data_IF_471432259611
#
_entry.id   IF_471432259611
#
_cell.length_a   1.000
_cell.length_b   1.000
_cell.length_c   1.000
_cell.angle_alpha   90.00
_cell.angle_beta   90.00
_cell.angle_gamma   90.00
#
_symmetry.space_group_name_H-M   'P 1'
#
loop_
_entity.id
_entity.type
_entity.pdbx_description
1 polymer ?
#
# COMPACT_ATOMS: atom_id res chain seq x y z
N UNK A 1 -1.29 15.84 -18.86
CA UNK A 1 -1.52 14.70 -20.64
C UNK A 1 -2.32 13.68 -19.27
N UNK A 2 -3.11 13.45 -19.36
CA UNK A 2 -3.65 12.05 -18.36
C UNK A 2 -2.95 10.87 -19.00
N UNK A 3 -2.36 10.35 -18.17
CA UNK A 3 -1.69 8.73 -18.63
C UNK A 3 -1.84 7.80 -19.07
N UNK A 4 -2.55 7.07 -19.80
CA UNK A 4 -3.30 5.17 -19.99
C UNK A 4 -2.12 4.25 -19.91
N UNK A 5 -2.39 3.41 -19.05
CA UNK A 5 -1.62 2.37 -18.94
C UNK A 5 -2.49 1.05 -19.20
N UNK A 6 -1.10 0.04 -19.41
CA UNK A 6 -1.12 -1.30 -19.69
C UNK A 6 -1.55 -1.45 -21.16
N UNK A 7 -2.21 -2.41 -21.89
CA UNK A 7 -1.68 -2.62 -23.49
C UNK A 7 -2.29 -1.58 -24.58
N UNK A 8 -1.84 -0.62 -24.85
CA UNK A 8 -1.87 0.56 -25.66
C UNK A 8 -1.93 0.16 -27.07
N UNK A 9 -1.28 -0.77 -27.57
CA UNK A 9 -0.76 -1.43 -29.28
C UNK A 9 -1.81 -1.61 -29.86
N UNK A 10 -2.27 -0.82 -31.13
CA UNK A 10 -2.85 -0.89 -31.94
C UNK A 10 -4.00 -0.33 -31.49
N UNK A 11 -4.70 0.51 -30.52
CA UNK A 11 -5.64 1.60 -30.17
C UNK A 11 -5.78 3.27 -31.16
N UNK A 12 -6.33 3.46 -31.65
CA UNK A 12 -6.46 4.63 -32.58
C UNK A 12 -6.38 6.13 -31.73
N UNK A 13 -6.33 6.57 -32.30
CA UNK A 13 -5.96 8.21 -31.31
C UNK A 13 -7.46 9.15 -30.52
N UNK A 14 -8.45 8.47 -31.48
CA UNK A 14 -9.90 8.33 -31.09
C UNK A 14 -10.41 7.84 -29.75
N UNK A 15 -9.79 6.33 -29.84
CA UNK A 15 -10.13 5.68 -28.62
C UNK A 15 -9.13 6.01 -26.92
N UNK A 16 -8.15 6.52 -27.57
CA UNK A 16 -7.12 7.14 -26.41
C UNK A 16 -7.69 8.40 -25.97
N UNK A 17 -8.26 9.33 -26.43
CA UNK A 17 -8.80 10.48 -26.27
C UNK A 17 -10.20 10.11 -25.17
N UNK A 18 -10.96 8.99 -25.47
CA UNK A 18 -12.00 8.32 -25.02
C UNK A 18 -11.89 8.05 -23.73
N UNK A 19 -10.17 6.81 -23.69
CA UNK A 19 -10.09 6.29 -22.29
C UNK A 19 -9.61 8.02 -21.52
N UNK A 20 -8.88 8.54 -21.86
CA UNK A 20 -8.46 10.51 -21.10
C UNK A 20 -9.87 11.08 -20.52
N UNK A 21 -10.68 10.72 -21.08
CA UNK A 21 -11.92 11.64 -20.41
C UNK A 21 -12.71 10.59 -19.37
N UNK A 22 -12.23 9.64 -19.21
CA UNK A 22 -12.71 8.95 -17.94
C UNK A 22 -12.26 9.35 -16.75
N UNK A 23 -11.15 9.97 -16.49
CA UNK A 23 -9.83 10.99 -15.78
C UNK A 23 -11.35 11.77 -14.94
N UNK A 24 -11.83 12.16 -15.85
CA UNK A 24 -12.62 13.21 -15.69
C UNK A 24 -14.01 13.15 -14.99
N UNK A 25 -14.74 11.80 -15.02
CA UNK A 25 -15.52 11.61 -14.60
C UNK A 25 -15.89 11.14 -13.00
N UNK A 26 -16.92 11.46 -12.31
CA UNK A 26 -17.19 10.95 -11.06
C UNK A 26 -18.17 10.29 -11.32
N UNK A 27 -17.30 9.10 -10.36
CA UNK A 27 -18.46 8.40 -9.18
C UNK A 27 -19.03 8.51 -7.80
N UNK A 28 -20.07 8.34 -7.50
CA UNK A 28 -20.71 9.06 -6.06
C UNK A 28 -19.50 7.84 -4.76
N UNK A 29 -19.00 8.67 -3.88
CA UNK A 29 -18.27 8.42 -2.72
C UNK A 29 -18.65 7.20 -2.27
N UNK A 30 -19.74 7.21 -1.75
CA UNK A 30 -21.08 6.20 -1.59
C UNK A 30 -21.43 5.06 -2.40
N UNK A 31 -20.82 4.75 -3.08
CA UNK A 31 -21.25 3.70 -4.38
C UNK A 31 -20.08 2.89 -4.63
N UNK A 32 -20.06 1.93 -5.37
CA UNK A 32 -19.28 1.27 -5.72
C UNK A 32 -19.21 2.08 -7.11
N UNK A 33 -20.18 2.07 -7.85
CA UNK A 33 -20.58 2.63 -9.49
C UNK A 33 -21.37 2.75 -9.21
N UNK A 34 -21.96 3.27 -10.71
CA UNK A 34 -23.17 3.98 -11.36
C UNK A 34 -23.14 3.29 -12.28
N UNK A 35 -24.69 3.15 -12.76
CA UNK A 35 -25.52 2.58 -13.88
C UNK A 35 -24.66 2.99 -15.49
N UNK A 36 -24.84 4.17 -15.45
CA UNK A 36 -23.81 5.31 -16.55
C UNK A 36 -22.66 4.71 -16.82
N UNK A 37 -22.08 4.91 -15.66
CA UNK A 37 -20.61 4.52 -15.46
C UNK A 37 -20.00 3.15 -16.11
N UNK A 38 -20.67 2.22 -15.37
CA UNK A 38 -20.59 1.19 -15.27
C UNK A 38 -20.92 0.39 -17.40
N UNK A 39 -22.05 0.50 -17.95
CA UNK A 39 -22.25 0.77 -18.95
C UNK A 39 -21.28 1.56 -19.69
N UNK A 40 -20.67 2.88 -20.01
CA UNK A 40 -19.78 3.37 -20.45
C UNK A 40 -18.53 2.72 -20.57
N UNK A 41 -18.34 2.30 -19.57
CA UNK A 41 -16.89 0.86 -19.48
C UNK A 41 -16.83 0.29 -20.35
N UNK A 42 -18.14 -0.68 -20.18
CA UNK A 42 -18.67 -1.78 -20.84
C UNK A 42 -18.70 -1.62 -22.67
N UNK A 43 -19.43 -0.09 -23.00
CA UNK A 43 -19.37 -0.22 -24.50
C UNK A 43 -17.87 0.64 -24.90
N UNK A 44 -17.06 0.85 -24.14
CA UNK A 44 -15.48 1.30 -24.59
C UNK A 44 -14.63 -0.16 -24.63
N UNK A 45 -14.81 -1.15 -23.63
CA UNK A 45 -14.25 -2.55 -23.93
C UNK A 45 -15.18 -3.10 -24.93
N UNK A 46 -15.72 -3.56 -25.13
CA UNK A 46 -15.95 -3.79 -26.42
C UNK A 46 -16.05 -3.08 -27.69
N UNK A 47 -15.77 -2.35 -27.62
CA UNK A 47 -15.27 -1.15 -28.87
C UNK A 47 -13.85 -1.12 -28.90
N UNK A 48 -12.80 -1.50 -28.47
CA UNK A 48 -11.52 -1.87 -28.21
C UNK A 48 -11.04 -3.17 -28.03
N UNK A 49 -11.76 -4.02 -27.96
CA UNK A 49 -12.05 -5.45 -28.11
C UNK A 49 -10.75 -5.95 -26.65
N UNK A 50 -10.78 -4.91 -26.10
CA UNK A 50 -9.82 -5.46 -24.77
C UNK A 50 -10.52 -5.05 -23.13
N UNK A 51 -9.96 -5.80 -22.24
CA UNK A 51 -10.39 -5.18 -20.96
C UNK A 51 -10.02 -3.58 -20.24
N UNK A 52 -10.71 -3.10 -19.38
CA UNK A 52 -10.26 -1.86 -18.58
C UNK A 52 -9.83 -2.49 -17.55
N UNK A 53 -9.88 -1.17 -16.69
CA UNK A 53 -9.75 -1.33 -15.43
C UNK A 53 -9.07 0.06 -14.72
N UNK A 54 -10.28 0.43 -14.14
CA UNK A 54 -10.46 2.10 -13.34
C UNK A 54 -10.10 1.97 -12.07
N UNK A 55 -9.08 2.66 -11.56
CA UNK A 55 -8.90 2.45 -10.22
C UNK A 55 -9.46 3.92 -9.61
N UNK A 56 -10.77 3.98 -8.34
CA UNK A 56 -11.48 4.70 -8.21
C UNK A 56 -10.47 5.18 -6.46
N UNK A 57 -10.82 6.54 -6.00
CA UNK A 57 -10.40 6.62 -4.87
C UNK A 57 -11.85 6.92 -3.68
N UNK A 58 -11.65 6.83 -2.73
CA UNK A 58 -13.37 6.70 -1.91
C UNK A 58 -13.78 8.72 -1.85
N UNK A 59 -13.32 9.23 -2.54
CA UNK A 59 -13.94 10.68 -2.84
C UNK A 59 -14.47 10.53 -4.30
N UNK A 60 -14.33 9.27 -5.25
CA UNK A 60 -15.32 9.32 -6.28
C UNK A 60 -14.44 9.68 -7.75
N UNK A 61 -13.23 10.06 -7.34
CA UNK A 61 -12.52 10.22 -8.21
C UNK A 61 -11.32 9.12 -9.25
N UNK A 62 -11.64 8.95 -10.14
CA UNK A 62 -10.37 8.35 -11.12
C UNK A 62 -9.18 8.70 -10.88
N UNK A 63 -8.60 7.66 -10.64
CA UNK A 63 -7.05 7.68 -10.15
C UNK A 63 -5.86 7.21 -10.82
N UNK A 64 -6.44 6.25 -11.63
CA UNK A 64 -6.17 5.78 -12.90
C UNK A 64 -6.92 4.64 -13.98
N UNK A 65 -6.46 4.59 -15.49
CA UNK A 65 -7.40 4.27 -16.46
C UNK A 65 -5.71 3.25 -17.04
N UNK A 66 -6.05 1.91 -16.84
CA UNK A 66 -5.47 0.95 -17.38
C UNK A 66 -6.10 0.32 -18.47
N UNK A 67 -5.93 -0.31 -19.49
CA UNK A 67 -5.89 -1.28 -20.90
C UNK A 67 -5.72 -2.53 -20.26
N UNK A 68 -6.24 -3.47 -20.18
CA UNK A 68 -5.89 -4.98 -19.91
C UNK A 68 -6.49 -5.11 -18.29
N UNK A 69 -5.83 -6.34 -17.90
CA UNK A 69 -6.56 -7.20 -16.70
C UNK A 69 -5.91 -6.20 -15.24
N UNK A 70 -6.55 -6.47 -14.46
CA UNK A 70 -5.86 -6.28 -12.70
C UNK A 70 -4.62 -5.91 -12.71
N UNK A 71 -3.77 -7.55 -13.23
CA UNK A 71 -2.71 -7.75 -13.02
C UNK A 71 -1.71 -6.91 -13.86
N UNK A 72 -2.72 -6.68 -14.91
CA UNK A 72 -1.24 -6.22 -16.04
C UNK A 72 -1.37 -4.56 -15.61
N UNK A 73 -2.48 -3.67 -14.82
CA UNK A 73 -2.81 -2.37 -14.60
C UNK A 73 -2.40 -1.95 -13.47
N UNK A 74 -1.78 -2.80 -12.24
CA UNK A 74 -1.81 -2.25 -11.32
C UNK A 74 -0.84 -0.81 -10.88
N UNK A 75 -1.66 -0.58 -10.02
CA UNK A 75 -0.95 0.75 -9.13
C UNK A 75 0.42 0.40 -8.38
N UNK A 76 1.72 0.93 -9.08
CA UNK A 76 2.60 0.08 -7.90
C UNK A 76 2.52 0.79 -6.58
N UNK A 77 3.38 0.04 -5.68
CA UNK A 77 2.88 0.18 -3.90
C UNK A 77 3.20 1.95 -3.71
N UNK A 78 4.26 2.55 -4.48
CA UNK A 78 5.00 3.65 -4.42
C UNK A 78 3.91 4.90 -4.93
N UNK A 79 2.69 4.21 -5.57
CA UNK A 79 1.59 5.31 -5.79
C UNK A 79 0.47 4.75 -4.97
N UNK A 80 -0.07 4.26 -4.45
CA UNK A 80 -0.79 3.55 -3.28
C UNK A 80 -1.28 4.76 -2.23
N UNK A 81 -2.22 5.67 -2.22
CA UNK A 81 -2.44 6.34 -1.15
C UNK A 81 -2.35 6.00 0.36
N UNK A 82 -2.63 4.62 0.28
CA UNK A 82 -2.19 4.32 2.03
C UNK A 82 -1.51 2.55 1.87
N UNK A 83 -0.70 2.62 3.04
CA UNK A 83 -0.56 1.39 3.14
C UNK A 83 -0.23 0.61 4.53
N UNK A 84 -0.46 -0.51 4.81
CA UNK A 84 -0.17 -1.33 5.54
C UNK A 84 -1.00 -2.04 6.15
N UNK A 85 -0.77 -2.98 7.04
CA UNK A 85 -1.60 -4.32 7.17
C UNK A 85 -2.98 -4.44 7.73
N UNK A 86 -2.76 -3.30 8.48
CA UNK A 86 -4.19 -2.99 9.21
C UNK A 86 -5.15 -2.49 8.17
N UNK A 87 -4.91 -1.78 7.09
CA UNK A 87 -6.01 -1.12 6.67
C UNK A 87 -6.36 -1.85 4.51
N UNK A 88 -7.20 -0.85 4.39
CA UNK A 88 -7.09 -0.91 2.68
C UNK A 88 -6.63 0.13 2.32
N UNK A 89 -6.03 -0.04 0.84
CA UNK A 89 -5.58 1.05 0.35
C UNK A 89 -6.36 2.70 -0.06
N UNK A 90 -7.58 2.21 -0.19
CA UNK A 90 -8.54 3.33 0.14
C UNK A 90 -9.15 3.24 -1.44
N UNK A 91 -8.42 2.74 -2.00
CA UNK A 91 -9.09 2.73 -3.62
C UNK A 91 -9.98 1.25 -4.35
N UNK A 92 -10.77 1.45 -5.08
CA UNK A 92 -11.84 0.65 -5.57
C UNK A 92 -11.44 0.51 -7.20
N UNK A 93 -11.22 -0.51 -7.54
CA UNK A 93 -10.93 -0.92 -9.03
C UNK A 93 -12.08 -1.57 -9.83
N UNK A 94 -12.65 -0.90 -10.62
CA UNK A 94 -13.68 -1.68 -11.62
C UNK A 94 -13.17 -2.13 -13.07
N UNK A 95 -13.17 -3.38 -13.14
CA UNK A 95 -12.54 -4.49 -14.16
C UNK A 95 -13.99 -4.33 -15.33
N UNK A 96 -13.62 -4.38 -16.75
CA UNK A 96 -14.31 -5.29 -17.40
C UNK A 96 -13.21 -6.85 -18.06
N UNK A 97 -14.33 -7.59 -18.36
CA UNK A 97 -14.25 -8.60 -19.05
C UNK A 97 -15.25 -9.27 -20.09
N UNK A 98 -14.27 -9.57 -21.27
CA UNK A 98 -15.16 -9.79 -22.27
C UNK A 98 -15.36 -11.38 -22.66
N UNK A 99 -15.32 -12.49 -21.31
CA UNK A 99 -15.86 -13.90 -21.11
C UNK A 99 -16.04 -13.37 -20.19
N UNK A 100 -17.56 -14.65 -19.99
CA UNK A 100 -18.49 -14.69 -18.67
C UNK A 100 -17.84 -15.84 -17.96
N UNK A 101 -16.70 -14.97 -16.85
CA UNK A 101 -15.60 -16.48 -16.42
C UNK A 101 -15.81 -15.67 -14.91
N UNK A 102 -16.21 -16.65 -13.68
CA UNK A 102 -15.49 -16.32 -12.25
C UNK A 102 -13.93 -15.77 -12.48
N UNK A 103 -13.94 -14.26 -11.58
CA UNK A 103 -13.50 -13.92 -11.42
C UNK A 103 -11.39 -14.63 -11.26
N UNK A 104 -10.83 -14.65 -12.09
CA UNK A 104 -9.62 -15.66 -11.70
C UNK A 104 -8.34 -15.26 -10.67
N UNK A 105 -7.84 -16.40 -10.69
CA UNK A 105 -7.13 -16.24 -9.08
C UNK A 105 -6.18 -14.89 -9.40
N UNK A 106 -5.22 -14.82 -10.73
CA UNK A 106 -4.66 -13.82 -10.50
C UNK A 106 -5.28 -12.08 -10.61
N UNK A 107 -6.09 -12.15 -10.79
CA UNK A 107 -6.83 -10.35 -10.71
C UNK A 107 -7.07 -10.26 -8.62
N UNK A 108 -7.66 -11.71 -8.41
CA UNK A 108 -7.66 -11.28 -6.94
C UNK A 108 -6.02 -11.42 -6.38
N UNK A 109 -5.75 -11.86 -7.11
CA UNK A 109 -4.34 -11.66 -6.19
C UNK A 109 -4.04 -10.37 -6.46
N UNK A 110 -4.10 -10.18 -7.06
CA UNK A 110 -3.74 -8.50 -7.61
C UNK A 110 -4.59 -7.47 -7.20
N UNK A 111 -5.75 -7.99 -6.64
CA UNK A 111 -6.54 -7.16 -5.72
C UNK A 111 -5.90 -7.43 -4.28
N UNK A 112 -5.45 -8.45 -3.53
CA UNK A 112 -4.91 -8.74 -2.84
C UNK A 112 -2.99 -7.63 -1.99
N UNK A 113 -2.63 -7.83 -3.06
CA UNK A 113 -1.40 -7.42 -3.33
C UNK A 113 -1.33 -5.74 -3.33
N UNK A 114 -2.47 -5.34 -3.89
CA UNK A 114 -2.81 -3.86 -3.42
C UNK A 114 -3.45 -3.28 -2.40
N UNK A 115 -4.24 -4.35 -1.66
CA UNK A 115 -4.88 -4.01 -0.54
C UNK A 115 -6.23 -3.34 -1.10
N UNK A 116 -6.74 -3.31 -2.37
CA UNK A 116 -7.85 -2.38 -2.82
C UNK A 116 -8.83 -2.96 -2.09
N UNK A 117 -9.65 -1.57 -1.81
CA UNK A 117 -10.89 -1.75 -0.65
C UNK A 117 -11.91 -2.50 -1.57
N UNK A 118 -12.25 -2.76 -3.29
CA UNK A 118 -13.03 -3.64 -3.42
C UNK A 118 -12.44 -4.23 -5.24
N UNK A 119 -12.62 -4.99 -5.43
CA UNK A 119 -12.72 -5.15 -7.01
C UNK A 119 -13.59 -5.44 -7.66
N UNK A 120 -14.58 -4.81 -8.29
CA UNK A 120 -15.49 -5.20 -9.54
C UNK A 120 -15.36 -5.76 -10.73
N UNK A 121 -15.75 -7.06 -11.28
CA UNK A 121 -15.67 -7.14 -12.45
C UNK A 121 -16.85 -7.38 -13.54
N UNK A 122 -16.68 -6.35 -14.35
CA UNK A 122 -18.03 -6.10 -15.14
C UNK A 122 -17.93 -7.10 -16.71
N UNK A 123 -19.00 -8.61 -16.52
CA UNK A 123 -18.70 -9.14 -17.85
C UNK A 123 -19.51 -8.22 -18.70
N UNK A 124 -18.95 -7.90 -19.89
CA UNK A 124 -19.21 -7.48 -21.25
C UNK A 124 -19.74 -8.06 -22.01
N UNK A 125 -20.76 -8.12 -22.83
CA UNK A 125 -20.97 -8.87 -23.97
C UNK A 125 -21.67 -8.07 -25.23
N UNK A 126 -21.50 -8.67 -26.46
CA UNK A 126 -21.73 -7.33 -27.37
C UNK A 126 -22.91 -7.39 -28.16
N UNK A 127 -23.63 -8.07 -27.10
CA UNK A 127 -25.23 -8.30 -27.87
C UNK A 127 -26.20 -7.29 -27.59
N UNK A 128 -25.86 -5.97 -27.65
CA UNK A 128 -26.49 -4.93 -27.40
C UNK A 128 -27.31 -4.20 -28.79
N UNK A 129 -28.31 -3.44 -28.33
CA UNK A 129 -28.65 -2.87 -29.31
C UNK A 129 -27.93 -1.92 -30.26
N UNK A 130 -28.50 -2.05 -31.46
CA UNK A 130 -27.41 -1.42 -32.43
C UNK A 130 -27.84 0.06 -32.31
N UNK A 131 -27.09 0.81 -32.39
CA UNK A 131 -26.59 2.41 -32.13
C UNK A 131 -27.54 2.54 -33.65
N UNK A 132 -28.60 3.43 -33.82
CA UNK A 132 -28.95 4.04 -35.37
C UNK A 132 -27.31 4.46 -36.31
N UNK A 133 -27.04 3.33 -36.71
CA UNK A 133 -25.23 3.89 -36.85
C UNK A 133 -24.65 2.67 -37.55
N UNK A 134 -25.22 1.19 -36.69
CA UNK A 134 -24.86 -0.19 -37.65
C UNK A 134 -23.58 -0.45 -36.47
N UNK A 135 -23.39 -0.06 -35.14
CA UNK A 135 -22.44 -0.44 -33.98
C UNK A 135 -23.05 -1.68 -32.81
N UNK A 136 -22.69 -2.75 -32.83
CA UNK A 136 -22.92 -3.12 -31.26
C UNK A 136 -22.59 -2.29 -30.11
N UNK A 137 -23.01 -2.15 -29.33
CA UNK A 137 -23.21 -1.44 -28.21
C UNK A 137 -22.70 -2.62 -27.00
N UNK A 138 -21.35 -2.46 -26.25
CA UNK A 138 -21.13 -3.69 -25.42
C UNK A 138 -22.10 -3.28 -24.10
N UNK A 139 -22.74 -4.03 -23.29
CA UNK A 139 -23.39 -3.68 -22.02
C UNK A 139 -22.97 -4.63 -20.85
N UNK A 140 -23.26 -4.69 -19.70
CA UNK A 140 -22.79 -5.31 -18.96
C UNK A 140 -23.86 -5.95 -18.60
N UNK A 141 -23.14 -7.47 -19.04
CA UNK A 141 -24.25 -8.90 -18.76
C UNK A 141 -25.03 -9.07 -17.20
N UNK A 142 -23.39 -9.23 -16.38
CA UNK A 142 -23.48 -9.73 -15.23
C UNK A 142 -21.91 -9.05 -14.64
N UNK A 143 -22.30 -8.97 -12.84
CA UNK A 143 -21.23 -8.08 -12.04
C UNK A 143 -20.62 -9.12 -11.16
N UNK A 144 -19.24 -9.54 -10.67
CA UNK A 144 -19.41 -10.12 -9.28
C UNK A 144 -18.24 -8.91 -9.04
N UNK A 145 -18.35 -9.09 -7.69
CA UNK A 145 -17.93 -7.88 -6.30
C UNK A 145 -16.73 -8.94 -5.47
N UNK A 146 -15.71 -8.69 -5.91
CA UNK A 146 -14.33 -9.28 -4.86
C UNK A 146 -13.81 -8.26 -3.60
N UNK A 147 -13.86 -8.44 -2.59
CA UNK A 147 -13.08 -7.55 -1.36
C UNK A 147 -12.32 -8.53 -0.55
N UNK A 148 -11.44 -8.54 0.44
CA UNK A 148 -10.69 -9.19 1.23
C UNK A 148 -11.14 -9.14 2.06
N UNK A 149 -10.83 -10.22 2.76
CA UNK A 149 -11.12 -10.73 4.33
C UNK A 149 -10.12 -10.99 5.23
N UNK A 150 -10.41 -10.67 6.64
CA UNK A 150 -8.78 -11.09 7.37
C UNK A 150 -8.81 -12.48 7.26
N UNK A 151 -7.86 -12.94 7.25
CA UNK A 151 -7.45 -14.11 7.58
C UNK A 151 -7.06 -14.75 9.09
N UNK A 152 -8.21 -15.30 9.48
CA UNK A 152 -8.45 -15.39 10.83
C UNK A 152 -6.90 -16.59 11.29
N UNK A 153 -5.99 -16.29 12.26
CA UNK A 153 -5.03 -17.01 12.21
C UNK A 153 -5.82 -18.88 13.40
N UNK A 154 -5.59 -19.45 12.64
CA UNK A 154 -6.19 -21.40 13.19
C UNK A 154 -7.56 -20.97 12.61
N UNK A 155 -7.56 -21.99 11.41
CA UNK A 155 -7.78 -22.81 11.19
C UNK A 155 -8.55 -23.57 9.70
N UNK A 156 -7.35 -24.82 9.35
CA UNK A 156 -7.63 -25.45 8.33
C UNK A 156 -8.32 -24.87 6.96
N UNK A 157 -7.67 -24.91 5.54
CA UNK A 157 -8.06 -25.28 4.56
C UNK A 157 -8.32 -24.49 3.62
N UNK A 158 -7.70 -24.29 2.67
CA UNK A 158 -7.86 -23.69 1.24
C UNK A 158 -8.54 -22.01 1.09
N UNK A 159 -8.62 -21.54 2.05
CA UNK A 159 -9.71 -20.14 1.95
C UNK A 159 -9.16 -18.92 1.99
N UNK A 160 -8.91 -18.48 0.71
CA UNK A 160 -8.14 -17.31 -0.03
C UNK A 160 -8.81 -15.88 0.90
N UNK A 161 -7.38 -15.32 1.36
CA UNK A 161 -7.66 -14.14 1.56
C UNK A 161 -8.58 -13.18 1.28
N UNK A 162 -9.89 -13.96 0.40
CA UNK A 162 -10.61 -12.43 -0.23
C UNK A 162 -12.23 -13.46 -0.42
N UNK A 163 -12.99 -12.62 -0.46
CA UNK A 163 -14.37 -13.17 -0.70
C UNK A 163 -14.80 -12.86 -2.33
N UNK A 164 -15.70 -13.35 -2.68
CA UNK A 164 -16.31 -13.02 -4.51
C UNK A 164 -17.42 -13.18 -3.92
N UNK A 165 -18.42 -12.49 -4.55
CA UNK A 165 -19.64 -12.93 -4.44
C UNK A 165 -20.09 -13.48 -5.74
N UNK A 166 -21.84 -14.04 -5.69
CA UNK A 166 -22.28 -14.75 -6.81
C UNK A 166 -22.18 -13.79 -7.73
N UNK A 167 -22.73 -14.05 -9.08
CA UNK A 167 -22.85 -13.59 -10.14
C UNK A 167 -24.19 -12.42 -9.95
N UNK A 168 -24.28 -11.01 -10.07
CA UNK A 168 -25.39 -10.68 -9.32
C UNK A 168 -25.56 -9.06 -10.80
N UNK A 169 -26.50 -8.82 -10.68
CA UNK A 169 -26.82 -7.54 -11.88
C UNK A 169 -26.54 -6.35 -11.55
N UNK A 170 -26.21 -5.48 -12.71
CA UNK A 170 -25.50 -4.28 -12.46
C UNK A 170 -26.31 -3.11 -11.57
N UNK A 171 -27.47 -3.62 -11.39
CA UNK A 171 -28.67 -2.98 -10.66
C UNK A 171 -28.60 -3.02 -8.93
N UNK A 172 -28.57 -4.50 -8.73
CA UNK A 172 -27.98 -4.93 -7.33
C UNK A 172 -26.47 -4.19 -6.79
N UNK A 173 -25.65 -4.53 -7.83
CA UNK A 173 -24.41 -3.95 -7.69
C UNK A 173 -24.45 -2.48 -7.17
N UNK A 174 -25.11 -1.78 -7.88
CA UNK A 174 -25.08 -0.03 -7.32
C UNK A 174 -25.97 0.46 -6.52
N UNK A 175 -26.92 -0.18 -5.72
CA UNK A 175 -27.23 -0.03 -4.77
C UNK A 175 -26.86 -0.77 -3.33
N UNK A 176 -25.89 -1.05 -3.48
CA UNK A 176 -24.76 -1.65 -2.47
C UNK A 176 -24.12 -0.28 -1.64
N UNK A 177 -24.19 -0.08 -0.58
CA UNK A 177 -23.25 0.38 0.44
C UNK A 177 -21.90 0.26 0.23
N UNK A 178 -21.02 0.79 -0.32
CA UNK A 178 -19.82 0.85 -0.49
C UNK A 178 -19.13 1.75 0.51
N UNK A 179 -19.05 2.64 1.29
CA UNK A 179 -18.84 2.91 2.85
C UNK A 179 -19.23 2.23 3.66
N UNK A 180 -20.39 1.60 3.71
CA UNK A 180 -20.36 0.61 4.98
C UNK A 180 -19.67 -0.61 5.17
N UNK A 181 -19.29 -0.82 3.35
CA UNK A 181 -18.70 -2.58 3.01
C UNK A 181 -17.02 -1.99 3.79
N UNK A 182 -16.54 -1.15 3.03
CA UNK A 182 -15.51 -0.65 3.59
C UNK A 182 -14.94 -0.46 4.95
N UNK A 183 -15.54 0.56 5.85
CA UNK A 183 -16.01 0.70 6.70
C UNK A 183 -16.27 -0.58 8.11
N UNK A 184 -17.01 -1.51 7.56
CA UNK A 184 -16.68 -2.90 8.09
C UNK A 184 -16.02 -4.15 8.18
N UNK A 185 -14.73 -3.87 6.94
CA UNK A 185 -13.78 -4.41 6.59
C UNK A 185 -13.08 -3.80 7.28
N UNK A 186 -12.59 -2.26 7.57
CA UNK A 186 -11.53 -1.95 8.10
C UNK A 186 -11.32 -2.07 9.40
N UNK A 187 -12.60 -2.03 10.16
CA UNK A 187 -12.67 -2.27 11.55
C UNK A 187 -12.56 -3.84 11.96
N UNK A 188 -12.72 -4.77 10.83
CA UNK A 188 -12.38 -6.26 10.79
C UNK A 188 -10.73 -6.46 10.98
N UNK A 189 -10.10 -5.94 10.06
CA UNK A 189 -9.05 -5.48 9.80
C UNK A 189 -7.90 -5.14 11.11
N UNK A 190 -8.85 -3.77 11.30
CA UNK A 190 -7.67 -3.49 12.62
C UNK A 190 -7.98 -4.06 13.84
N UNK A 191 -8.89 -5.12 13.99
CA UNK A 191 -9.45 -5.80 14.90
C UNK A 191 -8.28 -6.94 15.23
N UNK A 192 -8.32 -7.68 14.13
CA UNK A 192 -7.87 -8.90 13.55
C UNK A 192 -5.90 -8.51 13.77
N UNK A 193 -5.66 -7.44 13.36
CA UNK A 193 -4.06 -6.82 13.46
C UNK A 193 -3.77 -6.52 15.03
N UNK A 194 -4.73 -6.11 15.66
CA UNK A 194 -4.36 -5.86 17.36
C UNK A 194 -4.59 -7.01 17.99
N UNK A 195 -5.67 -7.95 17.53
CA UNK A 195 -5.34 -9.27 18.02
C UNK A 195 -3.87 -10.13 18.09
N UNK A 196 -3.87 -10.05 16.77
CA UNK A 196 -2.47 -10.75 15.98
C UNK A 196 -1.05 -9.73 17.00
N UNK A 197 -1.17 -8.17 17.05
CA UNK A 197 0.04 -7.33 17.68
C UNK A 197 -0.06 -7.83 19.34
N UNK A 198 -1.21 -8.25 20.03
CA UNK A 198 -1.56 -8.74 21.23
C UNK A 198 -0.87 -10.23 21.41
N UNK A 199 -1.63 -11.39 20.58
CA UNK A 199 -1.26 -12.48 20.64
C UNK A 199 0.45 -12.68 20.22
N UNK A 200 0.90 -12.07 19.76
CA UNK A 200 2.54 -11.85 18.87
C UNK A 200 3.40 -10.93 19.94
N UNK A 201 3.89 -10.97 20.84
CA UNK A 201 4.31 -9.88 21.86
C UNK A 201 5.94 -9.75 21.35
N UNK A 202 5.86 -9.81 19.95
CA UNK A 202 7.20 -9.72 19.45
C UNK A 202 7.01 -9.34 17.84
N UNK A 203 7.92 -8.21 17.53
CA UNK A 203 8.14 -8.04 16.47
C UNK A 203 8.93 -8.77 15.13
N UNK A 204 7.99 -9.25 14.17
CA UNK A 204 8.08 -9.97 13.21
C UNK A 204 9.20 -9.24 12.17
N UNK A 205 10.18 -9.62 12.33
CA UNK A 205 11.68 -8.77 11.22
C UNK A 205 12.41 -9.33 10.60
N UNK A 206 12.36 -8.60 9.42
CA UNK A 206 13.40 -8.56 7.76
C UNK A 206 14.87 -7.99 8.66
N UNK A 207 15.43 -8.79 8.40
CA UNK A 207 16.85 -7.84 8.82
C UNK A 207 17.69 -7.90 7.13
N UNK A 208 17.67 -6.64 6.67
CA UNK A 208 18.82 -6.31 5.80
C UNK A 208 20.15 -5.93 6.15
N UNK A 209 21.18 -6.67 5.26
CA UNK A 209 22.66 -5.74 5.43
C UNK A 209 22.82 -5.63 4.08
N UNK A 210 23.71 -5.04 4.06
CA UNK A 210 25.14 -3.97 3.28
C UNK A 210 26.54 -4.74 3.37
N UNK A 211 26.83 -5.47 2.36
CA UNK A 211 28.69 -5.55 2.42
C UNK A 211 29.09 -4.27 1.57
N UNK A 212 29.76 -3.61 2.31
CA UNK A 212 30.55 -2.52 1.37
C UNK A 212 32.26 -3.29 1.17
N UNK A 213 32.78 -2.37 -0.06
CA UNK A 213 34.09 -3.10 -0.51
C UNK A 213 35.23 -3.07 0.80
N UNK A 214 34.70 -2.42 1.67
CA UNK A 214 35.77 -2.32 3.05
C UNK A 214 35.65 -3.40 3.68
N UNK A 215 34.29 -3.93 3.97
CA UNK A 215 34.42 -5.35 5.00
C UNK A 215 34.45 -6.71 4.32
N UNK A 216 35.42 -7.66 5.06
CA UNK A 216 35.48 -8.59 5.03
C UNK A 216 34.25 -9.36 5.20
N UNK A 217 34.11 -10.87 4.14
CA UNK A 217 33.00 -11.46 4.30
C UNK A 217 32.50 -11.68 5.24
N UNK A 218 34.00 -12.13 6.62
CA UNK A 218 33.30 -12.85 7.54
C UNK A 218 32.68 -11.69 8.85
N UNK A 219 33.25 -10.63 8.71
CA UNK A 219 33.09 -9.53 9.24
C UNK A 219 31.45 -9.05 8.94
N UNK A 220 31.48 -8.93 8.03
CA UNK A 220 29.75 -9.13 7.65
C UNK A 220 28.73 -9.50 7.70
N UNK A 221 29.01 -11.01 8.01
CA UNK A 221 28.16 -11.99 8.38
C UNK A 221 28.16 -12.13 10.09
N UNK A 222 29.20 -11.60 10.87
CA UNK A 222 29.31 -11.55 12.58
C UNK A 222 28.40 -10.04 12.84
N UNK A 223 28.58 -9.35 11.67
CA UNK A 223 27.36 -7.87 11.73
C UNK A 223 26.30 -8.74 11.76
N UNK A 224 25.54 -9.17 10.67
CA UNK A 224 24.45 -9.71 10.47
C UNK A 224 23.88 -10.87 12.04
N UNK A 225 25.23 -11.55 12.32
CA UNK A 225 24.86 -12.28 13.22
C UNK A 225 24.15 -11.99 14.74
N UNK A 226 25.13 -10.45 15.21
CA UNK A 226 25.34 -9.46 15.74
C UNK A 226 23.55 -9.11 15.88
N UNK A 227 23.23 -8.44 15.16
CA UNK A 227 22.16 -7.47 14.77
C UNK A 227 20.97 -8.30 14.75
N UNK A 228 21.08 -9.49 14.98
CA UNK A 228 19.83 -10.91 15.15
C UNK A 228 19.59 -11.02 16.42
N UNK A 229 21.02 -11.22 16.86
CA UNK A 229 20.60 -11.38 18.93
C UNK A 229 20.18 -9.90 19.24
N UNK A 230 20.68 -8.85 18.64
CA UNK A 230 19.87 -7.87 18.99
C UNK A 230 18.57 -7.40 19.05
N UNK A 231 17.53 -7.92 17.84
CA UNK A 231 16.66 -7.46 17.64
C UNK A 231 15.95 -8.92 18.75
N UNK A 232 16.11 -10.10 18.46
CA UNK A 232 15.73 -11.19 19.35
C UNK A 232 15.63 -10.69 20.84
N UNK A 233 16.78 -9.79 21.54
CA UNK A 233 17.03 -8.89 23.00
C UNK A 233 15.88 -8.05 22.98
N UNK A 234 15.60 -7.34 22.07
CA UNK A 234 14.21 -6.18 22.03
C UNK A 234 13.18 -7.15 22.20
N UNK A 235 12.79 -8.45 21.83
CA UNK A 235 11.63 -8.93 21.99
C UNK A 235 11.41 -9.18 20.46
N UNK A 236 11.82 -8.55 19.47
CA UNK A 236 11.60 -9.41 17.69
C UNK A 236 11.90 -10.65 17.55
N UNK A 237 11.24 -11.00 16.63
CA UNK A 237 10.97 -12.70 16.22
C UNK A 237 11.57 -12.31 14.76
N UNK A 238 13.20 -12.74 14.47
CA UNK A 238 13.74 -12.62 13.17
C UNK A 238 13.29 -13.64 12.46
N UNK A 239 12.35 -13.30 10.83
CA UNK A 239 12.08 -14.29 10.44
C UNK A 239 12.85 -14.29 9.13
N UNK A 240 13.83 -13.74 8.38
CA UNK A 240 14.33 -13.39 7.34
C UNK A 240 15.57 -12.57 7.28
N UNK A 241 17.10 -12.67 7.24
CA UNK A 241 17.64 -11.90 6.50
C UNK A 241 18.05 -11.79 4.71
N UNK A 242 18.22 -10.68 4.53
CA UNK A 242 18.67 -10.26 3.06
C UNK A 242 19.83 -9.61 3.28
N UNK A 243 20.15 -9.97 1.76
CA UNK A 243 21.72 -9.71 1.85
C UNK A 243 21.86 -8.88 0.75
N UNK A 244 22.71 -7.42 0.55
CA UNK A 244 23.43 -6.98 -0.95
C UNK A 244 24.72 -6.63 -0.52
N UNK A 245 25.30 -7.15 -1.74
CA UNK A 245 27.11 -6.55 -1.75
C UNK A 245 27.27 -5.39 -2.85
N UNK A 246 27.74 -4.12 -2.40
CA UNK A 246 27.93 -2.91 -3.28
C UNK A 246 29.47 -2.28 -2.72
N UNK A 247 29.81 -1.40 -4.05
CA UNK A 247 31.22 -0.74 -3.35
C UNK A 247 30.69 0.22 -2.41
N UNK A 248 29.54 1.35 -2.46
CA UNK A 248 28.86 1.82 -1.73
C UNK A 248 27.57 1.70 -1.32
N UNK A 249 27.35 2.81 -0.47
CA UNK A 249 25.70 2.77 0.10
C UNK A 249 24.90 3.77 -1.15
N UNK A 250 23.68 3.18 -1.33
CA UNK A 250 23.25 4.22 -1.80
C UNK A 250 22.55 5.28 -1.14
N UNK A 251 22.77 6.79 -1.60
CA UNK A 251 22.95 7.92 -1.04
C UNK A 251 21.32 7.98 -0.20
N UNK A 252 20.18 7.55 -1.02
CA UNK A 252 18.78 7.98 -0.56
C UNK A 252 18.22 6.80 -0.01
N UNK A 253 18.90 5.53 -0.25
CA UNK A 253 18.07 4.25 0.14
C UNK A 253 19.15 3.13 0.99
N UNK A 254 20.05 3.19 0.79
CA UNK A 254 21.46 2.78 1.41
C UNK A 254 21.80 1.32 0.55
N UNK A 255 20.90 0.49 0.32
CA UNK A 255 20.55 -0.62 -1.34
C UNK A 255 19.76 -0.50 -2.58
N UNK A 256 19.78 -0.77 -3.04
CA UNK A 256 19.66 -0.60 -4.49
C UNK A 256 18.20 -0.73 -4.64
N UNK A 257 17.60 0.31 -6.00
CA UNK A 257 16.26 0.43 -6.26
C UNK A 257 15.60 -1.14 -6.17
N UNK A 258 16.44 -2.17 -7.26
CA UNK A 258 15.66 -3.54 -7.84
C UNK A 258 15.48 -4.18 -6.06
N UNK A 259 16.54 -3.54 -5.35
CA UNK A 259 16.91 -4.84 -3.84
C UNK A 259 15.65 -3.80 -2.85
N UNK A 260 15.23 -2.66 -2.88
CA UNK A 260 14.33 -2.03 -2.34
C UNK A 260 12.56 -2.81 -2.57
N UNK A 261 12.60 -2.78 -3.69
CA UNK A 261 11.54 -3.59 -4.25
C UNK A 261 11.37 -4.95 -3.94
N UNK A 262 12.28 -5.51 -4.08
CA UNK A 262 12.30 -6.94 -3.27
C UNK A 262 12.28 -6.99 -1.87
N UNK A 263 12.71 -5.94 -1.06
CA UNK A 263 12.51 -5.68 0.55
C UNK A 263 10.83 -6.04 0.78
N UNK A 264 10.06 -5.30 -0.24
CA UNK A 264 9.11 -4.99 0.13
C UNK A 264 7.83 -6.11 -0.42
N UNK A 265 8.26 -6.39 -1.21
CA UNK A 265 7.93 -7.90 -1.85
C UNK A 265 8.42 -9.07 -0.42
N UNK A 266 9.28 -9.12 -0.07
CA UNK A 266 9.73 -10.22 0.89
C UNK A 266 8.79 -9.86 2.35
N UNK A 267 8.63 -8.75 2.81
CA UNK A 267 7.77 -8.23 3.58
C UNK A 267 6.55 -8.82 3.94
N UNK A 268 6.00 -8.46 2.47
CA UNK A 268 4.16 -9.18 2.37
C UNK A 268 4.02 -10.24 2.45
N UNK A 269 5.22 -10.93 1.76
CA UNK A 269 5.22 -12.81 2.13
C UNK A 269 5.68 -13.41 2.93
N UNK A 270 6.37 -13.04 4.20
CA UNK A 270 6.32 -13.67 5.20
C UNK A 270 5.95 -12.77 6.05
N UNK A 271 4.99 -11.92 6.32
CA UNK A 271 4.62 -11.22 7.32
C UNK A 271 5.17 -10.27 8.04
N UNK A 272 6.16 -9.93 7.97
CA UNK A 272 7.30 -9.04 8.42
C UNK A 272 6.30 -7.37 8.77
N UNK A 273 6.58 -7.17 9.91
CA UNK A 273 5.87 -5.77 10.55
C UNK A 273 7.10 -4.72 10.36
N UNK A 274 8.53 -4.83 10.83
CA UNK A 274 9.23 -4.59 10.96
C UNK A 274 10.37 -4.91 10.10
N UNK A 275 11.05 -3.83 9.41
CA UNK A 275 12.70 -3.86 8.57
C UNK A 275 14.02 -2.81 9.44
N UNK A 276 14.59 -4.31 9.90
CA UNK A 276 15.73 -4.13 10.56
C UNK A 276 17.23 -3.87 9.58
N UNK A 277 17.69 -2.91 9.23
CA UNK A 277 18.76 -2.66 8.81
C UNK A 277 19.81 -2.44 9.45
N UNK A 278 21.05 -3.39 9.35
CA UNK A 278 22.09 -3.37 10.11
C UNK A 278 23.37 -2.76 10.02
N UNK A 279 23.37 -1.38 10.28
CA UNK A 279 23.57 0.12 9.77
C UNK A 279 23.04 1.09 10.11
N UNK A 280 23.59 2.29 10.63
CA UNK A 280 22.75 3.27 10.47
C UNK A 280 22.60 4.23 9.50
N UNK A 281 20.97 4.97 9.38
CA UNK A 281 20.46 5.09 8.16
C UNK A 281 20.35 7.10 8.39
N UNK A 282 20.63 7.92 7.50
CA UNK A 282 20.42 9.12 7.72
C UNK A 282 18.78 8.72 7.91
N UNK A 283 18.25 10.40 7.90
CA UNK A 283 16.55 10.68 8.40
C UNK A 283 16.03 10.63 6.77
N UNK A 284 16.81 10.76 5.71
CA UNK A 284 15.88 11.46 4.37
C UNK A 284 16.55 9.51 4.23
N UNK A 285 16.79 8.24 4.24
CA UNK A 285 17.02 7.27 3.98
C UNK A 285 16.36 6.36 4.43
N UNK A 286 15.94 6.48 5.91
CA UNK A 286 14.69 6.01 6.43
C UNK A 286 13.20 6.01 6.06
N UNK A 287 13.61 7.98 5.88
CA UNK A 287 11.85 8.03 4.94
C UNK A 287 11.59 7.53 3.67
N UNK A 288 12.58 7.68 2.70
CA UNK A 288 12.68 7.20 1.30
C UNK A 288 12.19 5.43 1.12
N UNK A 289 13.47 4.88 2.35
CA UNK A 289 12.52 3.02 2.45
C UNK A 289 11.09 3.02 2.83
N UNK A 290 11.08 4.02 4.30
CA UNK A 290 9.45 3.92 4.44
C UNK A 290 8.71 3.88 3.19
N UNK A 291 8.66 5.31 2.47
CA UNK A 291 7.69 5.64 1.59
C UNK A 291 7.60 4.36 0.33
N UNK A 292 9.24 3.49 0.04
CA UNK A 292 9.28 2.71 -0.91
C UNK A 292 8.88 1.64 -0.32
N UNK A 293 8.86 1.07 0.64
CA UNK A 293 8.68 -0.25 1.31
C UNK A 293 6.65 -0.24 1.85
N UNK A 294 6.86 0.87 2.38
CA UNK A 294 5.15 1.02 2.71
C UNK A 294 5.12 0.31 4.50
N UNK A 295 6.70 0.34 5.13
CA UNK A 295 6.61 -0.22 6.58
C UNK A 295 7.49 0.73 7.51
N UNK A 296 7.68 0.62 8.94
CA UNK A 296 8.68 1.01 9.73
C UNK A 296 9.81 0.53 9.42
N UNK A 297 10.73 1.41 9.17
CA UNK A 297 12.32 1.16 8.94
C UNK A 297 13.19 1.56 10.40
N UNK A 298 13.62 0.99 10.90
CA UNK A 298 15.09 0.67 12.27
C UNK A 298 16.03 0.64 11.89
N UNK A 299 17.14 1.69 12.30
CA UNK A 299 18.54 1.16 11.79
C UNK A 299 18.93 0.56 13.32
N UNK A 300 20.31 0.44 13.16
CA UNK A 300 21.09 -0.51 13.73
C UNK A 300 21.06 0.54 15.53
N UNK A 301 21.15 1.64 15.77
CA UNK A 301 21.08 2.56 16.36
C UNK A 301 19.74 2.70 17.35
N UNK A 302 18.80 2.53 16.77
CA UNK A 302 17.18 2.53 16.89
C UNK A 302 17.01 1.46 17.46
N UNK A 303 17.86 0.38 17.63
CA UNK A 303 17.84 -0.88 18.43
C UNK A 303 18.04 -0.91 19.72
N UNK A 304 19.38 -0.30 19.54
CA UNK A 304 20.05 -0.28 20.64
C UNK A 304 19.33 0.31 21.33
N UNK A 305 18.77 1.63 21.27
CA UNK A 305 18.09 2.32 21.80
C UNK A 305 16.96 2.07 22.67
N UNK A 306 16.04 1.50 22.43
CA UNK A 306 15.04 0.48 22.12
C UNK A 306 15.43 -0.66 23.57
N UNK A 307 16.35 -1.60 23.29
CA UNK A 307 17.08 -2.75 24.02
C UNK A 307 17.40 -1.69 25.85
N UNK A 308 18.23 -0.37 25.63
CA UNK A 308 18.74 -0.06 26.43
C UNK A 308 17.53 1.21 27.29
N UNK A 309 16.19 1.18 26.60
CA UNK A 309 15.00 1.94 27.08
C UNK A 309 14.90 0.52 28.24
N UNK A 310 14.67 -0.70 27.85
CA UNK A 310 13.91 -1.99 28.64
C UNK A 310 14.58 -2.46 29.37
N UNK A 311 15.92 -2.16 29.78
CA UNK A 311 17.35 -2.21 30.43
C UNK A 311 17.54 -1.21 31.55
N UNK A 312 16.91 -0.29 31.40
CA UNK A 312 17.10 0.97 32.58
C UNK A 312 16.38 1.05 33.34
N UNK A 313 16.80 0.64 34.57
CA UNK A 313 15.94 0.33 36.08
C UNK A 313 15.94 1.60 36.65
N UNK A 314 17.61 2.15 36.53
CA UNK A 314 17.79 3.55 37.47
C UNK A 314 17.36 4.91 37.30
N UNK A 315 16.83 5.64 37.48
CA UNK A 315 16.31 7.03 37.72
C UNK A 315 17.61 8.12 36.70
N UNK A 316 18.58 8.10 36.84
CA UNK A 316 19.47 8.15 36.27
C UNK A 316 19.70 7.49 34.75
N UNK A 317 19.75 6.32 34.76
CA UNK A 317 19.65 5.58 33.59
C UNK A 317 18.77 5.60 32.83
N UNK A 318 17.20 5.52 33.53
CA UNK A 318 16.21 5.92 32.33
C UNK A 318 16.38 7.48 32.07
N UNK A 319 16.87 8.68 32.64
CA UNK A 319 16.86 9.77 32.27
C UNK A 319 18.32 9.73 30.39
N UNK A 320 19.21 9.04 30.95
CA UNK A 320 20.10 9.34 29.83
C UNK A 320 19.93 8.32 28.51
N UNK A 321 19.03 7.37 29.18
CA UNK A 321 18.38 6.71 27.93
C UNK A 321 17.53 7.97 27.12
N UNK A 322 16.52 8.08 27.84
CA UNK A 322 15.42 8.94 27.45
C UNK A 322 16.00 10.22 26.31
N UNK A 323 17.01 10.78 27.03
CA UNK A 323 18.15 11.94 26.26
C UNK A 323 18.43 11.55 25.41
N UNK A 324 19.03 10.25 25.01
CA UNK A 324 19.56 9.63 23.88
C UNK A 324 18.55 9.45 22.60
N UNK A 325 17.60 8.90 23.24
CA UNK A 325 15.93 8.55 22.41
C UNK A 325 15.75 10.06 21.72
N UNK A 326 15.92 10.77 22.81
CA UNK A 326 15.23 12.34 22.11
C UNK A 326 16.18 12.93 21.07
N UNK A 327 17.78 12.76 21.21
CA UNK A 327 18.71 13.41 20.85
C UNK A 327 18.75 12.60 18.88
N UNK A 328 18.45 11.39 19.41
CA UNK A 328 18.06 10.62 18.01
C UNK A 328 16.85 11.05 17.19
N UNK A 329 15.93 11.34 17.92
CA UNK A 329 14.18 11.46 17.31
C UNK A 329 14.30 13.09 16.78
N UNK A 330 14.81 13.50 17.27
CA UNK A 330 14.78 15.25 16.99
C UNK A 330 15.09 15.46 15.67
N UNK A 331 16.75 15.38 14.90
CA UNK A 331 16.89 15.58 13.28
C UNK A 331 15.69 14.54 12.29
N UNK A 332 14.71 13.54 12.88
CA UNK A 332 14.59 12.45 12.01
C UNK A 332 12.96 13.52 11.93
N UNK A 333 12.41 13.94 12.98
CA UNK A 333 11.08 14.79 12.77
C UNK A 333 11.16 15.76 11.50
N UNK A 334 12.16 16.39 10.90
CA UNK A 334 11.47 17.35 10.24
C UNK A 334 11.05 16.86 8.80
N UNK A 335 10.93 15.61 8.61
CA UNK A 335 10.27 15.28 7.30
C UNK A 335 8.81 15.01 7.36
N UNK A 336 8.26 14.79 8.25
CA UNK A 336 6.76 14.16 8.45
C UNK A 336 5.72 15.16 8.38
N UNK A 337 6.23 16.17 8.34
CA UNK A 337 5.49 18.02 7.63
C UNK A 337 4.89 17.98 6.57
N UNK A 338 4.61 17.27 5.34
CA UNK A 338 4.38 17.34 4.25
C UNK A 338 2.77 16.79 4.51
N UNK A 339 2.27 15.61 5.32
CA UNK A 339 1.34 15.21 5.98
C UNK A 339 0.35 15.43 6.92
N UNK A 340 1.12 16.37 7.97
CA UNK A 340 0.44 17.28 8.51
C UNK A 340 0.23 18.76 8.44
N UNK A 341 0.83 19.33 7.48
CA UNK A 341 0.91 20.41 6.74
C UNK A 341 -0.46 20.83 6.05
N UNK A 342 -0.80 19.41 5.52
CA UNK A 342 -2.36 20.08 4.67
C UNK A 342 -3.40 19.97 5.57
N UNK A 343 -3.42 20.24 6.52
CA UNK A 343 -4.59 19.66 7.78
C UNK A 343 -4.60 21.48 7.75
N UNK A 344 -3.90 22.71 8.09
CA UNK A 344 -3.91 23.75 8.59
C UNK A 344 -4.09 24.88 7.18
N UNK A 345 -4.02 24.43 5.70
CA UNK A 345 -4.10 25.49 4.57
C UNK A 345 -5.76 26.23 4.23
N UNK A 346 -5.97 26.26 5.11
CA UNK A 346 -7.84 27.25 4.95
C UNK A 346 -7.00 28.52 4.90
N UNK A 347 -7.39 29.39 4.24
CA UNK A 347 -7.71 30.55 4.31
C UNK A 347 -8.52 31.39 5.20
N UNK A 348 -7.35 31.88 6.52
CA UNK A 348 -8.37 32.48 7.15
C UNK A 348 -7.33 32.85 8.23
N UNK A 349 -6.51 31.62 8.97
CA UNK A 349 -6.33 31.58 10.56
C UNK A 349 -4.95 32.49 10.72
N UNK A 350 -5.30 33.68 11.08
CA UNK A 350 -4.07 34.72 12.02
C UNK A 350 -3.98 34.42 13.30
N UNK A 351 -3.31 33.24 13.42
CA UNK A 351 -2.82 32.71 14.87
C UNK A 351 -1.23 32.19 14.42
N UNK A 352 -0.58 32.56 15.58
CA UNK A 352 1.14 32.39 15.49
C UNK A 352 1.39 31.22 14.67
N UNK A 353 1.93 31.05 13.37
CA UNK A 353 2.11 30.49 12.35
C UNK A 353 2.90 29.03 12.49
N UNK A 354 2.73 28.70 13.76
CA UNK A 354 3.94 27.63 13.84
C UNK A 354 3.10 26.27 13.97
N UNK A 355 3.97 25.06 13.47
CA UNK A 355 3.63 24.21 12.54
C UNK A 355 3.64 23.19 13.85
N UNK A 356 2.55 22.12 14.12
CA UNK A 356 2.52 20.97 15.02
C UNK A 356 3.53 20.26 15.25
N UNK A 357 4.42 20.44 14.47
CA UNK A 357 5.77 19.61 14.20
C UNK A 357 7.02 20.62 14.65
N UNK A 358 7.26 21.93 14.44
CA UNK A 358 7.99 23.08 14.98
C UNK A 358 7.86 23.33 16.41
N UNK A 359 6.48 23.05 16.94
CA UNK A 359 5.94 22.77 18.74
C UNK A 359 6.56 21.81 19.21
N UNK A 360 6.31 20.65 18.64
CA UNK A 360 6.91 19.12 19.28
C UNK A 360 8.49 19.27 19.31
N UNK A 361 9.03 19.71 18.03
CA UNK A 361 10.32 20.06 17.97
C UNK A 361 11.37 20.77 18.90
N UNK A 362 10.24 21.84 19.43
CA UNK A 362 10.87 23.01 20.27
C UNK A 362 10.65 22.43 21.85
N UNK A 363 9.43 21.05 21.91
CA UNK A 363 9.53 20.85 23.24
C UNK A 363 10.84 19.89 23.17
N UNK A 364 10.82 19.38 22.39
CA UNK A 364 12.07 17.77 22.74
C UNK A 364 13.37 18.88 22.55
N UNK A 365 13.62 20.37 22.38
CA UNK A 365 14.83 20.98 22.34
C UNK A 365 14.85 21.16 23.74
N UNK A 366 13.37 22.10 24.37
CA UNK A 366 13.42 22.29 25.54
C UNK A 366 14.08 21.01 26.81
N UNK A 367 13.37 20.09 26.39
CA UNK A 367 13.37 18.31 27.22
C UNK A 367 14.84 18.10 27.15
N UNK A 368 15.79 18.06 26.42
CA UNK A 368 16.79 18.30 26.06
C UNK A 368 17.32 19.10 26.99
#
# INVERSE_FOLDING_TARGET
METIYGHLQGLKSSQLKQLQKLYHQRVPGDRITTPEFAQRLAAISAEIKQPLCIYINRRGQVMRVGVGTPNQTKIPPLELPRYGAERLCGIRCIATQLKSEIPKKVDLTAMAIQRLDALVILTVTESGFEKRGGGATGFVKETYLAHLIPVTAAENSEQNAWHVSLPQSLDMLTKQDFLDLVVGLEAEFSQEFIAQQVEVDADRVLIVGLMTQDLTEADFENGLAEIARLVETAGGEVLQTMRQKRSQPHPQTVVGAGKVQEIALTVQTIGANLVVFDRDLSPAQVRNLEAQIGMRIVDRTEVILDIFAQRAQSRAGKLQVELAQLEYMLPRLTGRGEAMSRLGGGIGTRGPGETKLETERRTISRRI
#
